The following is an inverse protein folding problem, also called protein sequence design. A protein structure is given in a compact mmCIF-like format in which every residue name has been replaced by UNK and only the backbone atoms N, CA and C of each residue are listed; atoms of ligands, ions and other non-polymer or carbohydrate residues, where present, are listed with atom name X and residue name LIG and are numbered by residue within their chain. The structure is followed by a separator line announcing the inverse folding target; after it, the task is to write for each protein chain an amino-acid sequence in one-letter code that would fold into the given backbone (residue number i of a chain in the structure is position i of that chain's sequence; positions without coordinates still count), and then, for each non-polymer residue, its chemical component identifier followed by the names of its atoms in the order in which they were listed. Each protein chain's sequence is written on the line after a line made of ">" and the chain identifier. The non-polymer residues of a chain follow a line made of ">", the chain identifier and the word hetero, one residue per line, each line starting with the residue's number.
data_IF_497469074967
#
_entry.id   IF_497469074967
#
_cell.length_a   1.000
_cell.length_b   1.000
_cell.length_c   1.000
_cell.angle_alpha   90.00
_cell.angle_beta   90.00
_cell.angle_gamma   90.00
#
_symmetry.space_group_name_H-M   'P 1'
#
loop_
_entity.id
_entity.type
_entity.pdbx_description
1 polymer ?
#
# COMPACT_ATOMS: atom_id res chain seq x y z
N UNK A 1 -26.74 -17.77 -25.84
CA UNK A 1 -25.36 -17.62 -25.94
C UNK A 1 -24.92 -17.35 -24.62
N UNK A 2 -24.48 -17.67 -23.10
CA UNK A 2 -23.76 -17.22 -22.56
C UNK A 2 -22.25 -17.17 -22.71
N UNK A 3 -21.89 -16.06 -22.73
CA UNK A 3 -19.93 -16.13 -22.86
C UNK A 3 -19.65 -16.27 -20.98
N UNK A 4 -19.43 -17.69 -20.81
CA UNK A 4 -18.65 -17.86 -19.93
C UNK A 4 -17.57 -17.46 -19.83
N UNK A 5 -17.36 -16.36 -19.28
CA UNK A 5 -15.62 -16.15 -18.91
C UNK A 5 -14.67 -16.75 -17.90
N UNK A 6 -14.18 -17.65 -18.62
CA UNK A 6 -12.94 -18.50 -17.66
C UNK A 6 -12.73 -17.76 -16.78
N UNK A 7 -12.27 -17.96 -15.35
CA UNK A 7 -11.77 -17.54 -14.12
C UNK A 7 -10.31 -17.35 -14.50
N UNK A 8 -9.29 -16.17 -14.19
CA UNK A 8 -8.23 -16.78 -15.06
C UNK A 8 -7.22 -17.18 -14.06
N UNK A 9 -6.70 -17.83 -14.76
CA UNK A 9 -5.70 -19.55 -14.29
C UNK A 9 -5.02 -19.04 -13.06
N UNK A 10 -4.81 -19.70 -12.01
CA UNK A 10 -4.17 -19.82 -10.78
C UNK A 10 -2.65 -19.90 -11.41
N UNK A 11 -1.80 -19.48 -12.20
CA UNK A 11 -0.19 -19.44 -12.20
C UNK A 11 0.08 -19.69 -10.95
N UNK A 12 1.21 -20.87 -11.15
CA UNK A 12 1.83 -21.24 -9.93
C UNK A 12 2.43 -19.90 -9.26
N UNK A 13 2.44 -20.05 -8.34
CA UNK A 13 2.79 -18.52 -6.91
C UNK A 13 4.62 -18.12 -7.65
N UNK A 14 5.39 -19.27 -7.78
CA UNK A 14 6.72 -19.02 -8.46
C UNK A 14 6.70 -18.46 -9.43
N UNK A 15 5.80 -18.31 -10.29
CA UNK A 15 5.91 -17.62 -12.17
C UNK A 15 5.21 -16.85 -12.07
N UNK A 16 4.27 -16.34 -11.02
CA UNK A 16 3.93 -14.62 -10.87
C UNK A 16 5.03 -13.98 -10.20
N UNK A 17 5.72 -14.52 -8.99
CA UNK A 17 6.58 -14.35 -8.32
C UNK A 17 7.71 -13.35 -9.38
N UNK A 18 7.96 -14.69 -10.68
CA UNK A 18 9.40 -13.99 -11.33
C UNK A 18 9.21 -13.36 -12.09
N UNK A 19 7.60 -12.78 -12.56
CA UNK A 19 7.02 -11.55 -13.67
C UNK A 19 7.19 -10.29 -12.81
N UNK A 20 6.59 -10.10 -11.84
CA UNK A 20 6.13 -8.41 -11.29
C UNK A 20 7.96 -8.35 -10.62
N UNK A 21 8.25 -9.69 -10.14
CA UNK A 21 9.94 -8.94 -9.54
C UNK A 21 10.58 -8.57 -10.70
N UNK A 22 11.09 -9.64 -11.38
CA UNK A 22 12.26 -8.88 -12.83
C UNK A 22 11.66 -7.50 -13.51
N UNK A 23 10.46 -7.36 -14.06
CA UNK A 23 9.77 -6.22 -14.67
C UNK A 23 10.13 -4.89 -13.28
N UNK A 24 10.18 -4.70 -11.75
CA UNK A 24 10.31 -3.88 -10.97
C UNK A 24 12.37 -3.91 -10.84
N UNK A 25 12.73 -4.73 -11.29
CA UNK A 25 14.14 -5.18 -11.25
C UNK A 25 14.54 -4.74 -12.08
N UNK A 26 14.35 -4.33 -13.65
CA UNK A 26 14.46 -3.76 -14.68
C UNK A 26 14.34 -2.42 -14.56
N UNK A 27 12.89 -2.11 -14.02
CA UNK A 27 12.72 -0.74 -13.45
C UNK A 27 13.76 0.04 -12.52
N UNK A 28 14.73 -0.44 -11.51
CA UNK A 28 14.79 -0.01 -10.26
C UNK A 28 16.30 0.36 -11.45
N UNK A 29 16.96 0.13 -12.57
CA UNK A 29 18.29 0.69 -12.95
C UNK A 29 19.50 0.93 -11.63
N UNK A 30 20.23 1.49 -12.03
CA UNK A 30 21.30 1.97 -11.00
C UNK A 30 21.00 2.22 -9.47
N UNK A 31 19.67 2.20 -9.01
CA UNK A 31 19.29 2.60 -7.72
C UNK A 31 19.35 1.73 -6.76
N UNK A 32 20.57 2.08 -5.76
CA UNK A 32 20.82 1.31 -4.41
C UNK A 32 19.32 0.92 -3.28
N UNK A 33 18.29 1.43 -4.24
CA UNK A 33 17.34 0.76 -3.41
C UNK A 33 16.76 -0.30 -2.77
N UNK A 34 15.90 -0.92 -1.70
CA UNK A 34 15.59 -2.41 -1.78
C UNK A 34 14.34 -2.34 -2.38
N UNK A 35 14.07 -4.08 -3.41
CA UNK A 35 13.11 -4.26 -3.88
C UNK A 35 12.07 -5.19 -2.37
N UNK A 36 11.17 -4.73 -1.77
CA UNK A 36 9.97 -5.31 -1.16
C UNK A 36 9.05 -6.22 -1.96
N UNK A 37 8.87 -7.69 -1.93
CA UNK A 37 7.96 -8.08 -2.58
C UNK A 37 7.08 -8.82 -1.43
N UNK A 38 5.81 -8.28 -1.10
CA UNK A 38 5.21 -8.26 -0.22
C UNK A 38 3.70 -9.01 -0.22
N UNK A 39 3.00 -9.51 0.69
CA UNK A 39 1.74 -9.73 0.65
C UNK A 39 0.65 -8.82 1.55
N UNK A 40 -0.06 -8.34 0.71
CA UNK A 40 -0.93 -8.04 1.58
C UNK A 40 -2.24 -8.54 2.26
N UNK A 41 -2.66 -8.99 3.46
CA UNK A 41 -3.70 -9.57 3.72
C UNK A 41 -4.98 -8.80 3.39
N UNK A 42 -4.99 -7.21 3.63
CA UNK A 42 -6.28 -6.72 3.48
C UNK A 42 -6.77 -6.76 1.79
N UNK A 43 -5.97 -6.17 1.25
CA UNK A 43 -6.01 -6.67 -0.48
C UNK A 43 -6.11 -7.80 -0.88
N UNK A 44 -5.68 -9.40 0.13
CA UNK A 44 -5.67 -10.27 -0.61
C UNK A 44 -4.72 -10.65 -1.88
N UNK A 45 -3.59 -9.67 -1.96
CA UNK A 45 -2.70 -9.73 -3.34
C UNK A 45 -1.14 -8.90 -3.15
N UNK A 46 -0.63 -9.58 -4.38
CA UNK A 46 0.89 -9.39 -3.77
C UNK A 46 1.31 -7.51 -4.35
N UNK A 47 2.54 -7.05 -3.56
CA UNK A 47 2.78 -5.60 -3.84
C UNK A 47 4.40 -5.61 -3.70
N UNK A 48 4.69 -4.63 -4.89
CA UNK A 48 6.29 -4.30 -5.37
C UNK A 48 6.22 -3.19 -4.62
N UNK A 49 7.18 -2.80 -3.49
CA UNK A 49 7.70 -1.82 -2.84
C UNK A 49 8.89 -1.34 -3.24
N UNK A 50 9.48 0.09 -3.14
CA UNK A 50 11.02 0.37 -4.07
C UNK A 50 11.37 1.65 -2.95
N UNK A 51 11.64 0.49 -1.88
CA UNK A 51 12.52 0.61 -0.67
C UNK A 51 12.30 0.58 0.94
N UNK A 52 12.76 0.83 1.87
CA UNK A 52 12.44 0.65 3.28
C UNK A 52 11.15 1.58 3.41
N UNK A 53 10.89 2.67 3.40
CA UNK A 53 10.38 3.73 3.89
C UNK A 53 8.74 3.24 3.35
N UNK A 54 8.64 2.71 2.04
CA UNK A 54 7.62 2.41 1.35
C UNK A 54 7.09 1.15 2.03
N UNK A 55 8.03 0.16 2.42
CA UNK A 55 7.91 -0.99 3.39
C UNK A 55 7.52 -0.53 4.70
N UNK A 56 7.97 0.11 5.22
CA UNK A 56 7.68 0.62 6.74
C UNK A 56 5.81 1.57 6.73
N UNK A 57 5.83 2.23 5.19
CA UNK A 57 4.23 2.83 5.57
C UNK A 57 3.44 1.63 5.15
N UNK A 58 3.68 0.51 4.28
CA UNK A 58 2.89 -0.35 3.98
C UNK A 58 2.45 -1.33 5.75
N UNK A 59 3.39 -1.11 6.38
CA UNK A 59 3.42 -2.15 7.55
C UNK A 59 2.42 -1.70 8.66
N UNK A 60 2.60 -0.16 8.35
CA UNK A 60 1.67 0.37 9.33
C UNK A 60 0.20 0.49 9.11
N UNK A 61 0.41 0.62 7.34
CA UNK A 61 -1.10 0.76 7.28
C UNK A 61 -1.77 -0.33 7.06
N UNK A 62 -1.31 -1.58 6.82
CA UNK A 62 -2.23 -2.98 7.19
C UNK A 62 -2.45 -2.86 9.00
N UNK A 63 -0.97 -2.51 9.91
CA UNK A 63 -1.54 -2.33 11.16
C UNK A 63 -2.95 -1.51 11.18
N UNK A 64 -3.60 -0.53 10.92
CA UNK A 64 -4.63 0.21 11.01
C UNK A 64 -5.78 -0.06 10.58
N UNK A 65 -6.96 -0.50 11.59
CA UNK A 65 -8.23 -0.60 11.96
C UNK A 65 -9.37 -0.12 10.62
N UNK A 66 -8.97 1.31 10.89
CA UNK A 66 -9.64 1.84 10.26
C UNK A 66 -9.82 2.20 8.37
N UNK A 67 -9.01 1.32 7.91
CA UNK A 67 -8.89 1.56 6.95
C UNK A 67 -9.40 0.17 6.29
N UNK A 68 -9.97 0.59 5.18
CA UNK A 68 -10.97 -0.49 4.85
C UNK A 68 -10.59 -1.49 3.47
N UNK A 69 -9.48 -0.37 2.69
CA UNK A 69 -8.98 -0.71 1.41
C UNK A 69 -7.51 0.39 0.88
N UNK A 70 -6.56 -0.05 0.72
CA UNK A 70 -5.38 0.18 -0.06
C UNK A 70 -4.84 0.39 -0.79
N UNK A 71 -4.26 1.06 -1.91
CA UNK A 71 -4.04 0.74 -3.34
C UNK A 71 -2.50 1.28 -3.49
N UNK A 72 -1.29 0.42 -3.16
CA UNK A 72 0.26 0.88 -2.89
C UNK A 72 0.62 1.12 -5.06
N UNK A 73 -0.18 0.91 -5.95
CA UNK A 73 0.46 1.16 -6.94
C UNK A 73 -0.97 2.13 -7.79
N UNK A 74 -1.21 3.29 -7.55
CA UNK A 74 -2.32 4.39 -8.01
C UNK A 74 -2.33 4.35 -9.36
N UNK A 75 -3.03 4.57 -10.18
CA UNK A 75 -2.78 4.85 -11.38
C UNK A 75 -1.99 6.31 -11.63
N UNK A 76 -1.65 7.08 -12.05
CA UNK A 76 -0.96 8.47 -12.36
C UNK A 76 -2.22 9.36 -12.57
N UNK A 77 -2.16 10.33 -11.64
CA UNK A 77 -3.66 11.55 -11.82
C UNK A 77 -3.05 12.67 -12.71
N UNK A 78 -4.08 13.34 -13.56
CA UNK A 78 -3.77 13.91 -14.70
C UNK A 78 -4.50 15.07 -14.74
N UNK A 79 -4.06 16.53 -15.03
CA UNK A 79 -5.13 17.36 -14.75
C UNK A 79 -4.71 18.85 -15.20
N UNK A 80 -5.27 20.19 -15.18
CA UNK A 80 -4.85 21.45 -15.62
C UNK A 80 -5.09 22.07 -14.50
N UNK A 81 -3.64 22.83 -14.02
CA UNK A 81 -3.64 24.05 -13.24
C UNK A 81 -4.65 25.35 -13.77
N UNK A 82 -5.11 26.04 -12.98
CA UNK A 82 -5.62 27.27 -13.22
C UNK A 82 -5.30 28.67 -14.19
N UNK A 83 -4.01 28.15 -14.27
CA UNK A 83 -2.95 29.18 -15.71
C UNK A 83 -2.72 27.98 -17.00
N UNK A 84 -3.89 26.89 -17.04
CA UNK A 84 -4.07 26.35 -18.53
C UNK A 84 -2.77 25.39 -18.04
N UNK A 85 -1.69 25.18 -17.49
CA UNK A 85 -0.62 24.29 -18.01
C UNK A 85 -1.27 22.95 -17.13
N UNK A 86 -0.88 21.89 -18.37
CA UNK A 86 -0.86 20.75 -17.54
C UNK A 86 -0.34 19.84 -17.00
N UNK A 87 -0.29 18.84 -15.47
CA UNK A 87 0.29 18.17 -15.33
C UNK A 87 0.33 17.00 -14.71
N UNK A 88 0.58 15.74 -14.67
CA UNK A 88 0.60 14.58 -13.81
C UNK A 88 1.55 14.41 -13.04
N UNK A 89 0.79 13.49 -12.14
CA UNK A 89 1.30 13.23 -10.90
C UNK A 89 1.37 11.66 -10.30
N UNK A 90 1.89 11.10 -9.88
CA UNK A 90 1.98 9.26 -9.19
C UNK A 90 1.85 9.74 -7.60
N UNK A 91 0.66 8.91 -7.21
CA UNK A 91 0.68 8.87 -5.89
C UNK A 91 1.36 7.52 -5.46
N UNK A 92 2.34 7.36 -4.08
CA UNK A 92 2.28 5.92 -3.72
C UNK A 92 1.31 5.20 -2.82
N UNK A 93 0.26 6.17 -2.24
CA UNK A 93 -1.02 5.35 -2.03
C UNK A 93 -1.76 5.88 -2.23
N UNK A 94 -3.31 5.29 -2.52
CA UNK A 94 -4.87 5.74 -1.56
C UNK A 94 -5.38 4.52 -0.92
N UNK A 95 -5.68 5.61 0.12
CA UNK A 95 -6.45 4.78 1.36
C UNK A 95 -7.71 5.32 1.14
N UNK A 96 -9.00 4.35 1.14
CA UNK A 96 -10.17 4.34 1.65
C UNK A 96 -10.23 3.73 2.84
N UNK A 97 -10.84 4.40 3.87
CA UNK A 97 -11.39 4.27 5.22
C UNK A 97 -12.64 3.16 5.49
N UNK A 98 -13.09 3.25 6.33
CA UNK A 98 -14.59 1.95 6.25
C UNK A 98 -15.69 3.07 6.19
N UNK A 99 -15.63 4.05 6.63
CA UNK A 99 -16.24 5.51 6.80
C UNK A 99 -16.62 5.76 5.09
N UNK A 100 -15.63 5.43 4.52
CA UNK A 100 -15.71 5.82 2.73
C UNK A 100 -15.02 6.75 2.43
N UNK A 101 -13.92 7.90 3.49
CA UNK A 101 -12.92 8.73 3.57
C UNK A 101 -12.11 8.02 2.36
N UNK A 102 -11.78 9.11 1.42
CA UNK A 102 -10.06 8.91 0.88
C UNK A 102 -9.38 9.61 1.30
N UNK A 103 -7.93 9.31 1.33
CA UNK A 103 -6.83 10.04 1.99
C UNK A 103 -5.66 9.43 0.73
N UNK A 104 -5.26 10.28 0.05
CA UNK A 104 -3.85 9.96 -0.61
C UNK A 104 -2.45 10.36 -0.25
N UNK A 105 -1.23 9.58 -0.20
CA UNK A 105 -0.45 9.26 0.51
C UNK A 105 0.92 9.80 -0.31
N UNK A 106 1.42 10.35 -0.16
CA UNK A 106 2.90 10.66 -0.29
C UNK A 106 4.33 9.99 0.77
N UNK A 107 4.98 8.98 0.24
CA UNK A 107 6.35 8.51 1.26
C UNK A 107 7.46 9.21 0.60
N UNK A 108 7.69 10.00 1.97
CA UNK A 108 9.36 10.74 1.09
C UNK A 108 10.20 10.41 2.29
N UNK A 109 11.59 10.48 1.94
CA UNK A 109 12.73 10.47 2.87
C UNK A 109 12.57 12.38 3.27
N UNK A 110 12.85 12.56 4.38
CA UNK A 110 12.51 13.73 5.78
C UNK A 110 13.50 15.09 4.82
N UNK A 111 14.84 14.35 4.18
CA UNK A 111 15.91 15.46 3.12
C UNK A 111 16.07 15.21 2.22
N UNK A 112 14.32 14.98 1.48
CA UNK A 112 14.65 14.64 -0.66
C UNK A 112 14.83 16.16 -0.73
N UNK A 113 15.38 16.58 -1.34
CA UNK A 113 15.68 17.84 -2.29
C UNK A 113 14.32 18.65 -2.84
N UNK A 114 14.19 19.58 -1.98
CA UNK A 114 12.94 19.95 -2.89
C UNK A 114 12.85 20.96 -3.80
N UNK A 115 14.23 20.74 -5.32
CA UNK A 115 14.02 21.71 -6.48
C UNK A 115 13.21 20.76 -7.33
N UNK A 116 13.61 19.46 -7.64
CA UNK A 116 12.61 18.51 -8.59
C UNK A 116 11.16 18.21 -8.24
N UNK A 117 10.84 18.56 -6.88
CA UNK A 117 9.67 18.19 -5.57
C UNK A 117 8.60 19.30 -5.83
N UNK A 118 8.81 20.22 -6.15
CA UNK A 118 7.54 21.16 -5.56
C UNK A 118 6.77 21.68 -7.06
N UNK A 119 6.97 21.08 -8.36
CA UNK A 119 6.29 21.21 -9.33
C UNK A 119 5.46 20.02 -9.01
N UNK A 120 6.04 19.03 -8.44
CA UNK A 120 5.15 17.21 -8.44
C UNK A 120 4.10 17.49 -7.29
N UNK A 121 4.59 18.69 -5.82
CA UNK A 121 3.67 18.98 -4.69
C UNK A 121 3.16 19.25 -5.16
N UNK A 122 3.16 20.75 -5.53
CA UNK A 122 1.84 21.36 -6.58
C UNK A 122 1.38 20.83 -7.10
N UNK A 123 1.53 19.93 -8.06
CA UNK A 123 0.28 19.25 -8.94
C UNK A 123 -0.12 18.22 -7.83
N UNK A 124 0.09 17.59 -7.00
CA UNK A 124 -0.44 16.54 -6.05
C UNK A 124 -1.36 17.56 -4.99
N UNK A 125 -0.62 18.57 -4.83
CA UNK A 125 -2.14 19.65 -4.06
C UNK A 125 -3.21 20.29 -5.07
N UNK A 126 -3.15 20.65 -5.71
CA UNK A 126 -3.59 21.07 -7.05
C UNK A 126 -4.82 19.25 -7.42
N UNK A 127 -4.33 18.19 -7.39
CA UNK A 127 -5.06 17.26 -7.83
C UNK A 127 -6.14 17.10 -6.84
N UNK A 128 -5.33 16.92 -5.62
CA UNK A 128 -6.11 16.71 -4.31
C UNK A 128 -7.65 17.51 -3.91
N UNK A 129 -7.07 18.72 -4.15
CA UNK A 129 -8.13 20.33 -3.78
C UNK A 129 -9.06 19.50 -5.00
N UNK A 130 -9.20 19.21 -6.21
CA UNK A 130 -9.99 19.16 -7.15
C UNK A 130 -10.66 17.90 -7.02
N UNK A 131 -9.85 16.94 -6.36
CA UNK A 131 -10.68 15.41 -5.79
C UNK A 131 -11.75 15.60 -4.97
N UNK A 132 -11.11 16.86 -3.84
CA UNK A 132 -11.56 16.88 -2.31
C UNK A 132 -11.21 15.63 -1.77
N UNK A 133 -10.11 15.53 -1.86
CA UNK A 133 -9.48 14.05 -1.28
C UNK A 133 -8.35 14.44 0.71
N UNK A 134 -8.35 14.04 1.26
CA UNK A 134 -7.21 14.24 2.21
C UNK A 134 -5.42 13.63 1.51
N UNK A 135 -4.69 14.89 1.94
CA UNK A 135 -3.57 14.71 1.54
C UNK A 135 -2.52 14.54 2.75
N UNK A 136 -1.67 13.49 2.83
CA UNK A 136 -0.47 13.55 3.63
C UNK A 136 0.73 13.03 3.64
N UNK A 137 1.97 13.28 3.84
CA UNK A 137 2.65 13.06 3.05
C UNK A 137 3.46 12.68 4.49
N UNK A 138 4.33 11.10 4.32
CA UNK A 138 4.63 10.36 5.56
C UNK A 138 6.23 10.22 5.08
N UNK A 139 6.83 10.50 5.89
CA UNK A 139 8.25 10.99 6.41
C UNK A 139 9.14 9.47 7.47
N UNK A 140 9.93 9.68 8.00
CA UNK A 140 10.59 9.12 8.71
C UNK A 140 9.88 9.43 10.15
N UNK A 141 9.36 10.83 10.13
CA UNK A 141 8.81 11.30 11.54
C UNK A 141 7.78 10.58 11.85
N UNK A 142 6.74 10.36 11.28
CA UNK A 142 5.56 9.47 10.71
C UNK A 142 5.75 7.75 10.84
N UNK A 143 6.77 7.56 10.12
CA UNK A 143 6.80 6.58 10.33
C UNK A 143 7.63 5.80 11.54
N UNK A 144 8.62 6.02 11.75
CA UNK A 144 8.93 5.40 12.98
C UNK A 144 8.16 6.38 14.31
N UNK A 145 7.29 6.94 14.65
CA UNK A 145 6.31 7.47 15.68
C UNK A 145 6.27 6.65 16.54
N UNK A 146 6.20 5.03 16.32
CA UNK A 146 6.12 4.24 17.08
C UNK A 146 7.10 3.14 16.70
N UNK A 147 7.79 3.01 17.13
CA UNK A 147 9.15 1.73 16.54
C UNK A 147 8.68 0.73 17.06
N UNK A 148 7.84 0.42 18.53
CA UNK A 148 7.24 -0.60 18.99
C UNK A 148 6.42 -1.48 18.41
N UNK A 149 5.23 -0.33 17.63
CA UNK A 149 3.99 -0.75 16.87
C UNK A 149 4.89 -1.36 15.79
N UNK A 150 5.82 -0.43 14.77
CA UNK A 150 6.28 -1.37 13.83
C UNK A 150 7.13 -2.53 13.56
N UNK A 151 7.92 -2.89 14.60
CA UNK A 151 8.59 -4.02 15.09
C UNK A 151 7.76 -5.15 14.77
N UNK A 152 6.53 -4.89 16.28
CA UNK A 152 5.65 -5.99 15.77
C UNK A 152 4.79 -6.31 15.02
N UNK A 153 4.62 -5.34 14.47
CA UNK A 153 3.32 -5.87 12.48
C UNK A 153 4.57 -6.09 11.47
N UNK A 154 5.89 -5.83 11.35
CA UNK A 154 6.91 -6.36 10.71
C UNK A 154 6.56 -8.05 10.64
N UNK A 155 6.62 -8.49 12.13
CA UNK A 155 6.75 -10.13 12.28
C UNK A 155 4.92 -10.11 12.02
N UNK A 156 3.96 -9.88 12.28
CA UNK A 156 2.73 -10.35 12.21
C UNK A 156 2.23 -10.57 10.98
N UNK A 157 2.79 -9.40 10.06
CA UNK A 157 2.67 -9.44 8.14
C UNK A 157 3.46 -11.08 7.66
N UNK A 158 4.71 -11.47 8.30
CA UNK A 158 5.54 -12.32 7.89
C UNK A 158 4.55 -13.67 8.30
N UNK A 159 4.00 -13.83 8.90
CA UNK A 159 3.02 -15.22 9.59
C UNK A 159 2.24 -15.07 8.48
N UNK A 160 1.18 -13.55 8.46
CA UNK A 160 -0.22 -13.78 7.83
C UNK A 160 0.60 -13.82 6.60
N UNK A 161 1.38 -13.79 5.57
CA UNK A 161 1.73 -14.18 4.35
C UNK A 161 1.93 -15.35 4.55
N UNK A 162 2.35 -16.03 5.57
CA UNK A 162 3.10 -17.51 5.48
C UNK A 162 1.52 -18.22 5.26
N UNK A 163 0.46 -18.15 6.07
CA UNK A 163 -0.65 -18.31 6.39
C UNK A 163 -1.70 -18.24 5.50
N UNK A 164 -1.51 -17.64 4.76
CA UNK A 164 -2.30 -16.64 3.30
C UNK A 164 -3.45 -17.70 2.65
N UNK A 165 -2.77 -18.85 2.80
CA UNK A 165 -3.62 -20.04 1.74
C UNK A 165 -4.03 -20.60 2.71
N UNK A 166 -3.98 -20.40 4.08
CA UNK A 166 -4.58 -21.18 5.18
C UNK A 166 -6.30 -20.55 5.03
N UNK A 167 -7.46 -21.50 5.43
CA UNK A 167 -8.22 -20.47 5.65
C UNK A 167 -8.92 -20.83 7.56
N UNK A 168 -8.28 -19.10 7.92
CA UNK A 168 -8.32 -18.94 9.12
C UNK A 168 -10.35 -18.56 9.52
N UNK A 169 -10.89 -18.66 9.04
CA UNK A 169 -11.77 -18.12 9.02
C UNK A 169 -12.53 -19.19 10.02
N UNK A 170 -12.22 -21.00 10.06
CA UNK A 170 -12.30 -21.93 10.82
C UNK A 170 -11.95 -21.59 12.54
N UNK A 171 -10.54 -21.17 12.60
CA UNK A 171 -9.66 -20.76 13.45
C UNK A 171 -10.61 -19.47 14.48
N UNK A 172 -11.12 -18.32 13.79
CA UNK A 172 -11.71 -17.42 14.21
C UNK A 172 -13.47 -17.49 14.93
N UNK A 173 -13.50 -18.42 14.70
CA UNK A 173 -15.05 -19.15 15.67
C UNK A 173 -14.44 -19.75 16.77
N UNK A 174 -13.60 -20.11 16.80
CA UNK A 174 -12.70 -21.08 18.20
C UNK A 174 -12.13 -19.99 19.33
N UNK A 175 -11.43 -18.93 18.57
CA UNK A 175 -10.76 -17.80 19.31
C UNK A 175 -11.82 -16.80 20.09
N UNK A 176 -12.76 -16.65 19.32
CA UNK A 176 -14.38 -15.90 19.68
C UNK A 176 -14.66 -16.94 20.67
N UNK A 177 -14.92 -18.13 20.91
CA UNK A 177 -15.28 -19.09 21.63
C UNK A 177 -14.41 -18.90 22.86
N UNK A 178 -13.11 -19.13 23.05
CA UNK A 178 -12.40 -18.52 24.18
C UNK A 178 -12.03 -17.56 24.74
N UNK A 179 -12.26 -16.63 24.11
CA UNK A 179 -12.40 -15.29 24.25
C UNK A 179 -13.49 -14.76 25.31
N UNK A 180 -14.91 -15.70 25.27
CA UNK A 180 -16.34 -15.41 25.75
C UNK A 180 -16.00 -16.41 26.57
N UNK A 181 -15.22 -17.59 26.51
CA UNK A 181 -15.42 -18.59 27.98
C UNK A 181 -14.38 -17.91 29.22
N UNK A 182 -13.94 -17.17 28.38
CA UNK A 182 -12.90 -16.61 29.39
C UNK A 182 -12.96 -15.12 30.85
N UNK A 183 -14.40 -14.93 30.25
CA UNK A 183 -14.77 -14.03 30.97
C UNK A 183 -16.52 -14.53 32.35
N UNK A 184 -16.09 -15.33 32.38
CA UNK A 184 -17.08 -16.29 33.32
C UNK A 184 -16.47 -16.81 34.30
#
# INVERSE_FOLDING_TARGET
>A
MAVTEKPPGKGRLGTRFRGKLASAYGQRAHHESNLWYVYSPRTNSDWVLRGDLEWDHFVLSESDVRIKNIDFSPAPVAGVFDDGTHYQTILDAVVTYHDGAIEWREVKPLDASRSRTERQHRAQLEATRVAKVAYTRWTEVELHANPLKLANWRRAIAWMAAARDYPLALQRTDLAGICTSMKQ
#
